data_IF_058672882262
#
_entry.id   IF_058672882262
#
_cell.length_a   1.000
_cell.length_b   1.000
_cell.length_c   1.000
_cell.angle_alpha   90.00
_cell.angle_beta   90.00
_cell.angle_gamma   90.00
#
_symmetry.space_group_name_H-M   'P 1'
#
loop_
_entity.id
_entity.type
_entity.pdbx_description
1 polymer ?
#
# COMPACT_ATOMS: atom_id res chain seq x y z
N UNK A 1 -15.27 -14.53 9.83
CA UNK A 1 -16.37 -13.75 9.62
C UNK A 1 -16.27 -13.71 8.11
N UNK A 2 -17.07 -13.66 7.45
CA UNK A 2 -17.22 -13.80 6.12
C UNK A 2 -16.84 -12.93 5.19
N UNK A 3 -16.32 -11.25 5.64
CA UNK A 3 -15.51 -11.06 5.01
C UNK A 3 -13.72 -11.07 5.13
N UNK A 4 -13.47 -11.72 6.08
CA UNK A 4 -12.23 -11.91 6.67
C UNK A 4 -12.18 -13.51 5.69
N UNK A 5 -12.83 -14.28 5.33
CA UNK A 5 -13.24 -15.96 4.85
C UNK A 5 -12.86 -15.19 3.29
N UNK A 6 -13.51 -14.35 3.19
CA UNK A 6 -13.43 -14.06 1.88
C UNK A 6 -11.79 -12.80 1.20
N UNK A 7 -11.57 -12.20 2.21
CA UNK A 7 -10.32 -11.61 1.94
C UNK A 7 -9.30 -12.55 1.93
N UNK A 8 -8.69 -13.71 2.34
CA UNK A 8 -8.25 -14.84 2.14
C UNK A 8 -7.93 -15.64 1.76
N UNK A 9 -7.35 -16.54 1.33
CA UNK A 9 -5.81 -16.18 1.44
C UNK A 9 -5.37 -15.04 0.53
N UNK A 10 -5.41 -14.40 -0.64
CA UNK A 10 -5.43 -14.24 -1.80
C UNK A 10 -5.36 -12.47 -1.05
N UNK A 11 -5.16 -11.97 0.10
CA UNK A 11 -5.02 -10.72 0.55
C UNK A 11 -5.82 -10.05 -0.36
N UNK A 12 -7.07 -10.05 -1.29
CA UNK A 12 -8.07 -9.18 -1.95
C UNK A 12 -7.82 -7.59 -1.33
N UNK A 13 -7.94 -7.16 -2.46
CA UNK A 13 -8.38 -5.33 -2.25
C UNK A 13 -9.71 -5.27 -1.81
N UNK A 14 -10.83 -4.47 -1.22
CA UNK A 14 -11.97 -4.26 -0.72
C UNK A 14 -12.92 -4.15 -1.88
N UNK A 15 -12.45 -4.23 -3.14
CA UNK A 15 -13.26 -4.00 -4.14
C UNK A 15 -13.76 -5.36 -4.52
N UNK A 16 -12.79 -5.96 -4.76
CA UNK A 16 -12.99 -7.81 -4.91
C UNK A 16 -13.26 -8.68 -3.99
N UNK A 17 -12.62 -8.16 -2.54
CA UNK A 17 -13.42 -9.01 -1.49
C UNK A 17 -14.96 -8.75 -1.24
N UNK A 18 -15.49 -7.42 -1.66
CA UNK A 18 -17.03 -7.00 -2.07
C UNK A 18 -17.78 -7.99 -2.90
N UNK A 19 -16.91 -8.04 -4.04
CA UNK A 19 -17.46 -8.69 -5.11
C UNK A 19 -18.02 -10.48 -4.51
N UNK A 20 -16.93 -11.01 -4.00
CA UNK A 20 -16.78 -12.25 -3.55
C UNK A 20 -18.13 -12.09 -2.35
N UNK A 21 -18.22 -11.25 -1.81
CA UNK A 21 -19.41 -11.54 -0.65
C UNK A 21 -20.40 -11.10 -1.31
N UNK A 22 -20.69 -10.51 -2.50
CA UNK A 22 -22.29 -10.18 -2.82
C UNK A 22 -22.20 -11.33 -4.24
N UNK A 23 -21.61 -12.08 -4.47
CA UNK A 23 -22.05 -13.47 -5.32
C UNK A 23 -23.29 -14.88 -4.19
N UNK A 24 -22.61 -14.33 -3.17
CA UNK A 24 -23.46 -15.13 -2.08
C UNK A 24 -24.13 -14.51 -0.87
N UNK A 25 -24.23 -13.64 -0.60
CA UNK A 25 -24.72 -12.98 0.36
C UNK A 25 -25.16 -10.93 0.53
N UNK A 26 -25.83 -11.01 0.61
CA UNK A 26 -26.93 -9.27 0.68
C UNK A 26 -26.74 -9.03 1.81
N UNK A 27 -25.63 -8.30 1.78
CA UNK A 27 -24.54 -7.70 3.38
C UNK A 27 -25.23 -6.12 3.76
N UNK A 28 -26.41 -5.31 4.19
CA UNK A 28 -25.65 -3.67 4.41
C UNK A 28 -24.51 -3.56 5.00
N UNK A 29 -23.93 -1.90 4.46
CA UNK A 29 -22.84 -1.36 4.66
C UNK A 29 -21.50 -2.39 4.77
N UNK A 30 -21.35 -3.36 3.80
CA UNK A 30 -20.28 -4.23 3.75
C UNK A 30 -19.27 -3.64 3.58
N UNK A 31 -19.16 -2.82 2.73
CA UNK A 31 -17.78 -2.14 2.78
C UNK A 31 -17.22 -1.49 4.19
N UNK A 32 -17.82 -0.89 4.70
CA UNK A 32 -17.48 -0.78 6.08
C UNK A 32 -17.17 -1.92 6.89
N UNK A 33 -17.40 -2.94 6.78
CA UNK A 33 -17.58 -4.28 7.53
C UNK A 33 -16.17 -5.14 6.86
N UNK A 34 -15.59 -4.88 5.54
CA UNK A 34 -15.09 -5.30 4.56
C UNK A 34 -13.54 -4.33 5.16
N UNK A 35 -13.51 -2.91 5.73
CA UNK A 35 -12.27 -2.31 5.65
C UNK A 35 -12.00 -2.55 7.15
N UNK A 36 -12.94 -2.73 8.20
CA UNK A 36 -11.99 -3.06 9.45
C UNK A 36 -11.08 -4.84 9.49
N UNK A 37 -11.37 -5.86 9.03
CA UNK A 37 -10.42 -6.92 8.81
C UNK A 37 -9.45 -6.29 7.71
N UNK A 38 -9.51 -5.42 6.05
CA UNK A 38 -8.55 -5.79 5.73
C UNK A 38 -7.26 -4.39 6.29
N UNK A 39 -7.79 -3.49 7.24
CA UNK A 39 -7.04 -2.52 8.12
C UNK A 39 -6.16 -3.27 8.70
N UNK A 40 -7.02 -4.20 9.45
CA UNK A 40 -5.86 -5.73 10.70
C UNK A 40 -4.80 -6.01 9.98
N UNK A 41 -5.28 -6.53 8.80
CA UNK A 41 -4.35 -7.74 8.43
C UNK A 41 -2.77 -7.36 8.12
N UNK A 42 -1.58 -7.97 8.94
CA UNK A 42 -0.31 -7.78 8.86
C UNK A 42 -0.19 -8.03 6.82
N UNK A 43 -0.13 -9.05 6.29
CA UNK A 43 -0.38 -9.00 5.04
C UNK A 43 -0.13 -8.17 4.28
N UNK A 44 -1.48 -7.36 4.32
CA UNK A 44 -1.73 -5.93 3.16
C UNK A 44 -0.86 -4.93 4.37
N UNK A 45 -0.90 -4.98 5.40
CA UNK A 45 -0.23 -3.46 6.37
C UNK A 45 1.32 -3.58 5.40
N UNK A 46 2.07 -4.62 5.50
CA UNK A 46 3.49 -5.09 5.18
C UNK A 46 3.73 -4.21 3.61
N UNK A 47 2.02 -4.69 2.55
CA UNK A 47 2.58 -4.57 0.90
C UNK A 47 2.46 -2.71 1.00
N UNK A 48 1.00 -1.94 1.80
CA UNK A 48 0.89 -1.24 1.51
C UNK A 48 1.08 0.04 2.39
N UNK A 49 1.64 -0.30 3.60
CA UNK A 49 2.38 1.18 4.24
C UNK A 49 3.39 1.63 3.56
N UNK A 50 3.24 3.30 3.90
CA UNK A 50 4.34 3.84 4.10
C UNK A 50 5.70 3.45 4.27
N UNK A 51 6.43 3.50 4.10
CA UNK A 51 8.09 3.49 4.60
C UNK A 51 8.27 4.68 6.17
N UNK A 52 8.94 3.96 7.17
CA UNK A 52 9.15 4.92 7.95
C UNK A 52 8.86 6.23 7.96
N UNK A 53 8.64 7.21 8.37
CA UNK A 53 9.77 8.43 8.16
C UNK A 53 10.95 9.00 8.83
N UNK A 54 11.90 8.95 8.39
CA UNK A 54 13.00 9.31 9.26
C UNK A 54 12.95 10.24 9.52
N UNK A 55 13.06 11.27 11.14
CA UNK A 55 13.53 12.09 11.38
C UNK A 55 14.64 13.38 11.20
N UNK A 56 13.97 14.41 10.93
CA UNK A 56 14.90 15.82 10.39
C UNK A 56 16.21 14.75 11.22
N UNK A 57 17.55 14.62 10.76
CA UNK A 57 19.03 14.74 11.17
C UNK A 57 19.53 16.38 11.49
N UNK A 58 20.15 16.12 12.34
CA UNK A 58 20.16 17.29 13.28
C UNK A 58 21.95 17.41 12.58
N UNK A 59 22.41 18.72 12.77
CA UNK A 59 23.73 19.05 11.59
C UNK A 59 24.84 18.52 12.37
N UNK A 60 25.69 17.95 11.71
CA UNK A 60 27.30 17.16 12.33
C UNK A 60 27.58 17.94 13.19
N UNK A 61 28.37 17.69 14.40
CA UNK A 61 29.51 18.32 15.21
C UNK A 61 30.18 19.01 14.28
N UNK A 62 30.98 20.04 15.12
CA UNK A 62 32.19 21.24 14.07
C UNK A 62 32.83 20.52 13.77
N UNK A 63 33.24 19.54 14.58
CA UNK A 63 35.37 18.55 13.89
C UNK A 63 34.62 17.86 13.30
N UNK A 64 33.91 17.69 12.31
CA UNK A 64 33.05 16.94 10.81
C UNK A 64 32.78 17.63 10.19
N UNK A 65 32.76 19.07 10.49
CA UNK A 65 32.02 19.98 9.52
C UNK A 65 33.15 20.44 8.69
N UNK A 66 33.31 20.75 7.40
CA UNK A 66 34.38 21.28 6.01
C UNK A 66 34.74 22.58 6.65
N UNK A 67 35.63 23.18 6.60
CA UNK A 67 35.98 24.72 6.32
C UNK A 67 35.22 25.67 5.89
N UNK A 68 34.40 25.46 5.05
CA UNK A 68 33.04 26.16 4.87
C UNK A 68 32.13 26.28 5.41
N UNK A 69 31.80 25.68 6.54
CA UNK A 69 30.69 25.62 7.06
C UNK A 69 29.58 24.42 6.95
N UNK A 70 29.89 24.01 5.54
CA UNK A 70 28.77 23.49 4.65
C UNK A 70 28.58 22.18 5.47
N UNK A 71 27.42 21.96 5.81
CA UNK A 71 27.38 20.39 5.69
C UNK A 71 26.96 19.36 5.14
N UNK A 72 28.42 18.56 4.63
CA UNK A 72 29.02 18.06 3.91
C UNK A 72 28.28 16.80 3.35
N UNK A 73 26.96 17.18 2.51
CA UNK A 73 26.24 15.88 1.70
C UNK A 73 25.27 15.63 2.97
N UNK A 74 24.19 16.76 2.90
CA UNK A 74 22.81 16.17 3.32
C UNK A 74 22.18 15.06 2.72
N UNK A 75 22.61 14.11 2.12
CA UNK A 75 22.61 13.08 1.65
C UNK A 75 21.01 12.90 1.92
N UNK A 76 19.83 13.59 1.27
CA UNK A 76 18.56 13.59 1.74
C UNK A 76 18.44 11.69 1.51
N UNK A 77 17.65 10.99 2.83
CA UNK A 77 17.86 9.79 3.00
C UNK A 77 17.04 9.22 1.68
N UNK A 78 17.71 8.06 1.03
CA UNK A 78 17.84 7.46 0.16
C UNK A 78 16.13 6.91 -0.42
N UNK A 79 15.17 6.82 0.48
CA UNK A 79 13.94 7.07 0.78
C UNK A 79 13.03 7.66 0.03
N UNK A 80 13.44 8.85 0.49
CA UNK A 80 12.59 10.51 -0.37
C UNK A 80 12.73 10.24 -2.09
N UNK A 81 13.51 9.87 -2.86
CA UNK A 81 13.96 9.88 -4.06
C UNK A 81 13.43 8.36 -4.63
N UNK A 82 13.24 7.32 -3.85
CA UNK A 82 12.37 6.46 -4.98
C UNK A 82 10.83 6.15 -4.57
N UNK A 83 10.31 6.97 -4.08
CA UNK A 83 8.43 6.82 -3.75
C UNK A 83 7.61 7.54 -4.54
N UNK A 84 8.07 9.15 -5.05
CA UNK A 84 7.47 9.62 -5.99
C UNK A 84 7.46 8.98 -7.38
N UNK A 85 8.41 7.85 -7.79
CA UNK A 85 8.36 7.14 -8.87
C UNK A 85 7.43 6.47 -8.90
N UNK A 86 7.16 5.43 -8.08
CA UNK A 86 5.78 4.82 -7.41
C UNK A 86 4.39 5.10 -7.43
N UNK A 87 4.21 6.56 -7.61
CA UNK A 87 3.21 7.37 -7.65
C UNK A 87 2.12 7.46 -8.73
N UNK A 88 3.00 7.79 -9.78
CA UNK A 88 2.60 7.68 -11.32
C UNK A 88 1.94 6.49 -12.12
N UNK A 89 2.56 5.33 -11.29
CA UNK A 89 2.28 3.48 -12.47
C UNK A 89 1.18 2.77 -11.79
N UNK A 90 0.45 3.03 -11.39
CA UNK A 90 -0.88 2.42 -10.95
C UNK A 90 -2.18 3.05 -10.73
N UNK A 91 -2.60 4.24 -11.06
CA UNK A 91 -4.06 5.05 -11.78
C UNK A 91 -3.53 3.92 -13.16
N UNK A 92 -3.25 2.69 -13.54
CA UNK A 92 -3.18 1.70 -14.15
C UNK A 92 -3.67 0.01 -13.40
N UNK A 93 -4.65 0.27 -13.02
CA UNK A 93 -5.14 -1.18 -12.42
C UNK A 93 -5.94 -1.52 -13.65
N UNK A 94 -5.40 -1.24 -14.65
CA UNK A 94 -6.14 -1.79 -16.04
C UNK A 94 -5.73 -3.18 -16.14
N UNK A 95 -4.85 -3.76 -15.65
CA UNK A 95 -4.02 -5.02 -16.15
C UNK A 95 -4.50 -6.64 -15.28
N UNK A 96 -5.30 -6.46 -14.23
CA UNK A 96 -6.10 -7.33 -13.76
C UNK A 96 -7.72 -7.81 -14.20
N UNK A 97 -7.60 -7.68 -15.92
CA UNK A 97 -8.34 -8.18 -16.53
C UNK A 97 -7.90 -9.83 -17.22
N UNK A 98 -6.90 -10.28 -16.86
CA UNK A 98 -6.30 -11.70 -17.74
C UNK A 98 -5.95 -12.48 -16.94
N UNK A 99 -6.62 -12.83 -15.67
CA UNK A 99 -6.90 -13.71 -14.95
C UNK A 99 -7.83 -14.70 -14.25
N UNK A 100 -8.94 -14.93 -15.17
CA UNK A 100 -9.98 -15.64 -15.92
C UNK A 100 -10.78 -16.37 -16.95
N UNK A 101 -10.02 -17.28 -17.94
CA UNK A 101 -10.42 -17.71 -18.93
C UNK A 101 -11.94 -18.07 -19.14
N UNK A 102 -13.18 -18.32 -18.25
CA UNK A 102 -14.23 -18.75 -17.88
C UNK A 102 -15.66 -17.69 -18.17
N UNK A 103 -15.06 -16.52 -18.64
CA UNK A 103 -16.28 -15.55 -18.96
C UNK A 103 -16.29 -14.64 -20.20
N UNK A 104 -16.87 -15.54 -21.28
CA UNK A 104 -17.15 -15.20 -22.76
C UNK A 104 -18.23 -15.22 -22.47
N UNK A 105 -18.90 -13.91 -22.77
CA UNK A 105 -19.92 -13.87 -23.58
C UNK A 105 -21.37 -14.18 -24.09
N UNK A 106 -21.89 -13.83 -23.27
CA UNK A 106 -23.54 -13.89 -23.65
C UNK A 106 -24.06 -12.13 -23.72
#
# INVERSE_FOLDING_TARGET
>A
MITQDAHLPYHSGTSQTMANVREKFWIPKLRQQTRKPLRRCIGCQKMNNLPYKYPKMDDLPESRRDSNGNNAKKSLPVAIVSFNYFRVQLRNYSSYSLRNPSRKLI
#
